data_IF_542641786069
#
_entry.id   IF_542641786069
#
_cell.length_a   1.000
_cell.length_b   1.000
_cell.length_c   1.000
_cell.angle_alpha   90.00
_cell.angle_beta   90.00
_cell.angle_gamma   90.00
#
_symmetry.space_group_name_H-M   'P 1'
#
loop_
_entity.id
_entity.type
_entity.pdbx_description
1 polymer ?
#
# COMPACT_ATOMS: atom_id res chain seq x y z
N UNK A 1 -9.98 23.84 -14.63
CA UNK A 1 -8.22 23.39 -14.11
C UNK A 1 -8.66 23.31 -12.81
N UNK A 2 -9.05 24.10 -12.14
CA UNK A 2 -8.20 23.86 -10.68
C UNK A 2 -9.33 23.03 -10.09
N UNK A 3 -10.58 22.80 -10.47
CA UNK A 3 -11.69 22.04 -9.80
C UNK A 3 -11.91 19.87 -10.77
N UNK A 4 -10.65 20.75 -11.59
CA UNK A 4 -10.48 18.90 -12.22
C UNK A 4 -8.86 18.17 -11.31
N UNK A 5 -8.65 18.91 -11.24
CA UNK A 5 -6.89 18.67 -10.57
C UNK A 5 -8.10 18.03 -8.53
N UNK A 6 -8.40 19.17 -7.94
CA UNK A 6 -8.54 18.74 -6.76
C UNK A 6 -9.84 17.69 -6.96
N UNK A 7 -10.54 17.51 -8.10
CA UNK A 7 -11.15 16.03 -7.94
C UNK A 7 -10.37 15.14 -8.63
N UNK A 8 -9.33 14.81 -9.51
CA UNK A 8 -8.11 13.88 -9.42
C UNK A 8 -7.71 13.15 -8.04
N UNK A 9 -7.10 14.69 -6.91
CA UNK A 9 -6.43 14.44 -5.64
C UNK A 9 -7.60 13.56 -4.90
N UNK A 10 -8.80 14.07 -4.55
CA UNK A 10 -9.31 13.39 -3.67
C UNK A 10 -9.95 11.87 -4.13
N UNK A 11 -10.13 11.96 -5.66
CA UNK A 11 -10.43 10.54 -6.10
C UNK A 11 -9.08 9.47 -5.54
N UNK A 12 -7.89 9.77 -6.03
CA UNK A 12 -7.05 9.01 -5.58
C UNK A 12 -6.84 8.88 -4.03
N UNK A 13 -6.80 10.17 -3.06
CA UNK A 13 -7.03 9.73 -1.70
C UNK A 13 -8.03 8.38 -2.02
N UNK A 14 -9.19 8.94 -2.11
CA UNK A 14 -10.27 7.75 -2.24
C UNK A 14 -10.04 6.67 -2.01
N UNK A 15 -9.58 5.77 -3.73
CA UNK A 15 -8.84 5.42 -3.74
C UNK A 15 -7.50 4.86 -2.89
N UNK A 16 -7.01 5.17 -2.53
CA UNK A 16 -5.84 4.44 -1.95
C UNK A 16 -6.14 3.87 -0.15
N UNK A 17 -7.45 4.97 0.73
CA UNK A 17 -8.19 4.45 1.72
C UNK A 17 -9.16 3.18 1.16
N UNK A 18 -9.51 2.92 0.45
CA UNK A 18 -10.53 1.82 0.06
C UNK A 18 -9.29 0.40 -0.16
N UNK A 19 -7.74 0.72 -0.71
CA UNK A 19 -7.10 -0.23 -0.46
C UNK A 19 -6.59 -0.20 0.50
N UNK A 20 -6.39 0.65 1.33
CA UNK A 20 -6.01 0.44 2.90
C UNK A 20 -6.89 -0.64 3.83
N UNK A 21 -8.21 0.05 3.38
CA UNK A 21 -8.72 -0.95 4.13
C UNK A 21 -9.31 -2.45 3.77
N UNK A 22 -8.99 -2.64 2.52
CA UNK A 22 -8.64 -3.81 1.60
C UNK A 22 -7.53 -4.69 2.51
N UNK A 23 -6.60 -4.55 2.73
CA UNK A 23 -5.62 -4.42 3.02
C UNK A 23 -5.45 -5.13 4.78
N UNK A 24 -5.60 -3.75 5.50
CA UNK A 24 -6.28 -4.23 6.77
C UNK A 24 -7.17 -5.21 7.17
N UNK A 25 -8.49 -5.72 6.14
CA UNK A 25 -8.85 -7.06 6.43
C UNK A 25 -8.07 -8.06 6.25
N UNK A 26 -7.03 -8.45 5.80
CA UNK A 26 -6.00 -9.23 5.39
C UNK A 26 -5.73 -9.77 6.63
N UNK A 27 -5.54 -8.87 7.63
CA UNK A 27 -4.69 -8.44 9.12
C UNK A 27 -3.74 -7.70 9.13
N UNK A 28 -3.28 -6.89 8.14
CA UNK A 28 -2.20 -5.89 7.73
C UNK A 28 -2.10 -4.83 8.86
N UNK A 29 -1.62 -4.55 9.67
CA UNK A 29 -1.69 -3.11 10.64
C UNK A 29 -2.09 -1.71 9.27
N UNK A 30 -2.75 -0.83 10.13
CA UNK A 30 -3.47 -0.25 9.12
C UNK A 30 -2.53 1.12 8.29
N UNK A 31 -1.52 1.28 9.15
CA UNK A 31 -0.31 2.11 9.22
C UNK A 31 0.28 1.36 7.92
N UNK A 32 0.90 0.23 7.47
CA UNK A 32 1.37 -0.64 6.80
C UNK A 32 0.60 -0.77 5.70
N UNK A 33 -0.87 -0.85 5.78
CA UNK A 33 -1.96 -1.17 4.73
C UNK A 33 -2.04 0.47 4.33
N UNK A 34 -2.35 1.33 4.78
CA UNK A 34 -1.79 2.63 3.79
C UNK A 34 -0.53 3.02 2.70
N UNK A 35 0.83 2.61 3.24
CA UNK A 35 1.92 2.21 2.67
C UNK A 35 1.45 1.69 1.72
N UNK A 36 1.46 0.83 1.81
CA UNK A 36 1.58 -0.82 0.85
C UNK A 36 0.49 -0.51 -0.42
N UNK A 37 -0.85 0.65 0.06
CA UNK A 37 -2.01 0.65 -0.97
C UNK A 37 -1.70 2.30 -1.74
N UNK A 38 -0.69 3.20 -0.92
CA UNK A 38 -0.09 4.12 -1.51
C UNK A 38 1.05 3.81 -2.63
N UNK A 39 2.03 2.56 -2.29
CA UNK A 39 2.82 2.48 -3.40
C UNK A 39 2.35 1.51 -4.07
N UNK A 40 1.02 0.91 -4.18
CA UNK A 40 0.47 0.67 -5.32
C UNK A 40 0.17 1.32 -6.18
N UNK A 41 -0.76 2.11 -5.69
CA UNK A 41 -1.77 2.93 -6.07
C UNK A 41 -0.40 4.49 -7.04
N UNK A 42 0.81 4.65 -6.32
CA UNK A 42 1.89 5.51 -7.55
C UNK A 42 2.81 4.68 -8.37
N UNK A 43 2.69 2.88 -8.34
CA UNK A 43 3.11 2.56 -8.98
C UNK A 43 4.64 2.23 -8.42
N UNK A 44 5.04 2.39 -7.45
CA UNK A 44 6.60 2.87 -6.85
C UNK A 44 7.00 1.62 -6.53
N UNK A 45 5.87 0.46 -5.61
CA UNK A 45 6.69 -0.74 -5.92
C UNK A 45 7.44 -1.12 -4.27
N UNK A 46 7.50 0.17 -3.63
CA UNK A 46 7.99 -0.79 -2.38
C UNK A 46 6.90 -1.49 -0.93
N UNK A 47 7.42 -1.90 -0.88
CA UNK A 47 7.10 -2.74 0.57
C UNK A 47 7.20 -2.61 2.33
N UNK A 48 6.82 -3.00 2.88
CA UNK A 48 6.86 -2.55 4.15
C UNK A 48 8.38 -3.58 4.84
N UNK A 49 9.20 -2.83 5.73
CA UNK A 49 10.43 -3.42 6.26
C UNK A 49 10.36 -4.66 6.94
N UNK A 50 9.23 -4.94 7.56
CA UNK A 50 8.97 -5.80 7.83
C UNK A 50 8.83 -7.15 6.77
N UNK A 51 8.23 -6.80 6.02
CA UNK A 51 8.36 -7.99 4.81
C UNK A 51 9.30 -8.17 4.12
N UNK A 52 10.56 -7.18 4.09
CA UNK A 52 11.98 -7.28 3.37
C UNK A 52 12.72 -8.14 4.39
N UNK A 53 12.44 -8.16 6.04
CA UNK A 53 13.31 -9.15 6.80
C UNK A 53 12.55 -10.48 6.44
N UNK A 54 11.49 -10.65 6.16
CA UNK A 54 11.12 -11.81 6.08
C UNK A 54 11.19 -12.82 5.18
N UNK A 55 11.36 -11.82 4.20
CA UNK A 55 12.10 -12.33 2.87
C UNK A 55 13.12 -12.71 2.85
N UNK A 56 14.44 -12.11 3.79
CA UNK A 56 16.09 -12.24 3.91
C UNK A 56 16.12 -13.31 4.38
N UNK A 57 15.39 -14.28 4.99
CA UNK A 57 15.56 -15.66 5.84
C UNK A 57 15.60 -16.65 4.49
N UNK A 58 16.67 -17.46 4.78
CA UNK A 58 16.98 -18.39 3.88
C UNK A 58 16.28 -19.34 3.68
N UNK A 59 15.58 -19.34 5.24
CA UNK A 59 14.80 -20.83 4.81
C UNK A 59 13.68 -20.98 4.07
N UNK A 60 12.90 -19.47 4.40
CA UNK A 60 11.80 -18.69 3.26
C UNK A 60 12.08 -18.64 1.71
N UNK A 61 13.45 -18.71 1.18
CA UNK A 61 13.91 -18.47 -0.11
C UNK A 61 13.90 -19.85 -0.96
N UNK A 62 14.06 -20.97 -0.01
CA UNK A 62 14.21 -22.36 -0.45
C UNK A 62 12.87 -23.13 -0.41
N UNK A 63 11.58 -22.50 -0.29
CA UNK A 63 10.30 -22.83 0.15
C UNK A 63 9.37 -22.54 -1.50
#
# INVERSE_FOLDING_TARGET
MVFLITFIFVFLVFAMEVGAIALKITGMEIGNARFQALSALTGTGFTTKESDVIIKDKMRREL
#
